data_IF_873539511529
#
_entry.id   IF_873539511529
#
_cell.length_a   1.000
_cell.length_b   1.000
_cell.length_c   1.000
_cell.angle_alpha   90.00
_cell.angle_beta   90.00
_cell.angle_gamma   90.00
#
_symmetry.space_group_name_H-M   'P 1'
#
loop_
_entity.id
_entity.type
_entity.pdbx_description
1 polymer ?
#
# COMPACT_ATOMS: atom_id res chain seq x y z
N UNK A 1 -7.58 -14.37 2.79
CA UNK A 1 -6.45 -15.55 1.98
C UNK A 1 -5.73 -15.74 3.63
N UNK A 2 -4.69 -17.83 3.63
CA UNK A 2 -4.01 -17.50 4.42
C UNK A 2 -3.07 -16.55 4.27
N UNK A 3 -2.16 -16.16 5.63
CA UNK A 3 -1.03 -15.24 5.91
C UNK A 3 -0.07 -15.83 5.10
N UNK A 4 0.38 -16.90 4.58
CA UNK A 4 1.19 -17.69 4.28
C UNK A 4 1.13 -17.52 2.61
N UNK A 5 -0.12 -17.49 2.30
CA UNK A 5 -0.06 -17.51 0.80
C UNK A 5 -0.38 -15.74 0.11
N UNK A 6 -0.46 -14.82 0.95
CA UNK A 6 -0.77 -13.47 1.39
C UNK A 6 0.87 -13.28 1.35
N UNK A 7 1.81 -13.42 2.07
CA UNK A 7 3.33 -13.23 2.29
C UNK A 7 4.01 -13.77 0.65
N UNK A 8 3.55 -15.14 0.50
CA UNK A 8 4.01 -15.29 -0.91
C UNK A 8 3.58 -14.46 -2.12
N UNK A 9 2.77 -13.99 -2.74
CA UNK A 9 2.11 -13.24 -3.45
C UNK A 9 2.32 -11.48 -2.94
N UNK A 10 3.04 -10.92 -2.03
CA UNK A 10 3.41 -10.00 -1.62
C UNK A 10 5.28 -9.97 -2.22
N UNK A 11 5.82 -10.96 -1.74
CA UNK A 11 7.16 -11.44 -2.11
C UNK A 11 7.10 -11.71 -4.24
N UNK A 12 6.00 -11.84 -4.73
CA UNK A 12 6.01 -12.30 -6.16
C UNK A 12 5.91 -10.53 -6.47
N UNK A 13 5.13 -10.03 -5.91
CA UNK A 13 4.84 -8.98 -6.32
C UNK A 13 5.67 -7.75 -6.82
N UNK A 14 6.67 -7.93 -5.48
CA UNK A 14 7.54 -6.77 -5.14
C UNK A 14 9.08 -7.01 -5.45
N UNK A 15 9.75 -8.50 -5.73
CA UNK A 15 10.77 -9.00 -6.25
C UNK A 15 11.11 -9.44 -7.22
N UNK A 16 9.74 -9.84 -7.66
CA UNK A 16 9.63 -10.57 -9.09
C UNK A 16 9.37 -9.67 -10.01
N UNK A 17 9.32 -8.57 -10.12
CA UNK A 17 8.40 -7.38 -10.75
C UNK A 17 8.40 -7.47 -12.48
N UNK A 18 7.61 -7.63 -12.68
CA UNK A 18 7.14 -7.39 -14.19
C UNK A 18 6.89 -6.34 -14.22
N UNK A 19 7.46 -5.91 -16.22
CA UNK A 19 6.75 -4.49 -16.91
C UNK A 19 5.10 -4.27 -16.76
N UNK A 20 4.68 -5.60 -17.17
CA UNK A 20 3.39 -5.22 -16.92
C UNK A 20 2.74 -6.50 -16.34
N UNK A 21 0.81 -6.24 -16.04
CA UNK A 21 0.62 -7.50 -15.15
C UNK A 21 -0.70 -8.04 -16.05
N UNK A 22 -1.08 -9.52 -16.21
CA UNK A 22 -2.44 -9.62 -17.33
C UNK A 22 -3.51 -9.67 -15.74
N UNK A 23 -4.88 -9.50 -15.99
CA UNK A 23 -5.90 -8.92 -15.36
C UNK A 23 -5.43 -10.49 -14.53
N UNK A 24 -5.17 -12.05 -15.14
CA UNK A 24 -5.32 -12.93 -14.29
C UNK A 24 -4.01 -13.29 -13.75
N UNK A 25 -3.39 -12.50 -13.83
CA UNK A 25 -2.50 -12.34 -12.97
C UNK A 25 -2.24 -11.18 -11.49
N UNK A 26 -2.39 -10.48 -11.75
CA UNK A 26 -3.34 -9.42 -10.90
C UNK A 26 -4.33 -9.57 -10.10
N UNK A 27 -5.33 -10.68 -10.94
CA UNK A 27 -6.42 -11.29 -9.68
C UNK A 27 -6.11 -12.57 -8.89
N UNK A 28 -5.15 -13.26 -9.73
CA UNK A 28 -3.98 -14.20 -8.66
C UNK A 28 -3.23 -13.40 -7.17
N UNK A 29 -2.72 -12.49 -7.75
CA UNK A 29 -1.98 -12.15 -6.47
C UNK A 29 -2.77 -11.58 -5.38
N UNK A 30 -3.37 -10.74 -5.80
CA UNK A 30 -4.20 -9.77 -5.37
C UNK A 30 -5.65 -10.77 -4.37
N UNK A 31 -5.92 -11.78 -4.91
CA UNK A 31 -7.27 -12.34 -5.00
C UNK A 31 -8.22 -11.64 -5.07
N UNK A 32 -8.52 -11.03 -6.41
CA UNK A 32 -9.09 -10.13 -7.00
C UNK A 32 -9.94 -10.53 -7.83
N UNK A 33 -10.91 -10.46 -8.05
CA UNK A 33 -11.86 -11.14 -8.99
C UNK A 33 -11.54 -10.01 -10.38
N UNK A 34 -12.12 -11.12 -11.21
CA UNK A 34 -12.10 -9.49 -12.61
C UNK A 34 -12.89 -8.42 -12.28
N UNK A 35 -14.13 -8.65 -12.24
CA UNK A 35 -15.01 -8.00 -12.40
C UNK A 35 -14.59 -6.87 -11.34
N UNK A 36 -13.49 -6.63 -10.11
CA UNK A 36 -12.93 -5.83 -9.31
C UNK A 36 -11.42 -4.81 -10.28
N UNK A 37 -11.34 -5.81 -11.01
CA UNK A 37 -10.06 -5.69 -11.68
C UNK A 37 -10.27 -4.83 -12.99
N UNK A 38 -11.41 -5.06 -13.09
CA UNK A 38 -11.65 -4.32 -15.12
C UNK A 38 -12.68 -3.01 -14.29
N UNK A 39 -13.00 -3.08 -13.12
CA UNK A 39 -13.68 -1.61 -12.32
C UNK A 39 -12.34 -0.80 -12.23
N UNK A 40 -11.52 -1.76 -11.56
CA UNK A 40 -10.35 -0.76 -11.29
C UNK A 40 -9.51 -0.21 -12.45
N UNK A 41 -9.56 -1.01 -13.72
CA UNK A 41 -8.40 -0.67 -14.70
C UNK A 41 -9.54 0.98 -15.32
N UNK A 42 -11.11 0.68 -15.42
CA UNK A 42 -11.87 2.00 -15.73
C UNK A 42 -11.64 2.82 -14.94
N UNK A 43 -11.31 3.18 -13.55
CA UNK A 43 -11.29 4.33 -13.32
C UNK A 43 -10.02 5.11 -13.58
N UNK A 44 -9.69 6.22 -13.95
CA UNK A 44 -8.80 7.74 -14.73
C UNK A 44 -7.67 6.97 -14.15
N UNK A 45 -7.04 5.87 -13.84
CA UNK A 45 -5.46 5.98 -13.46
C UNK A 45 -4.89 5.51 -14.41
N UNK A 46 -4.00 6.16 -15.13
CA UNK A 46 -2.70 6.39 -16.00
C UNK A 46 -2.06 4.91 -15.82
N UNK A 47 -2.03 3.91 -15.45
CA UNK A 47 -1.21 2.57 -15.09
C UNK A 47 -2.33 1.71 -15.48
N UNK A 48 -3.38 1.58 -16.05
CA UNK A 48 -3.85 0.33 -16.75
C UNK A 48 -4.28 0.95 -18.41
N UNK A 49 -3.76 0.29 -18.74
CA UNK A 49 -3.94 0.22 -20.40
C UNK A 49 -4.25 -1.37 -21.29
N UNK A 50 -4.76 -1.20 -22.57
CA UNK A 50 -5.34 -1.66 -23.34
C UNK A 50 -4.08 -2.37 -24.58
N UNK A 51 -4.04 -3.80 -24.64
CA UNK A 51 -3.54 -3.53 -25.76
C UNK A 51 -4.01 -4.98 -26.41
N UNK A 52 -4.77 -5.06 -27.71
CA UNK A 52 -5.55 -5.80 -28.50
C UNK A 52 -6.42 -6.25 -28.00
N UNK A 53 -7.24 -5.58 -27.41
CA UNK A 53 -8.53 -5.69 -26.51
C UNK A 53 -8.46 -6.39 -25.52
N UNK A 54 -7.22 -6.47 -24.70
CA UNK A 54 -6.91 -6.90 -22.78
C UNK A 54 -6.46 -6.02 -22.17
N UNK A 55 -7.31 -5.70 -21.11
CA UNK A 55 -6.13 -4.96 -20.33
C UNK A 55 -4.60 -5.81 -19.97
N UNK A 56 -4.46 -4.67 -19.10
CA UNK A 56 -2.88 -4.89 -18.59
C UNK A 56 -2.44 -3.54 -17.57
N UNK A 57 -2.03 -4.46 -16.59
CA UNK A 57 -1.71 -3.29 -15.80
C UNK A 57 0.07 -3.22 -15.42
N UNK A 58 0.33 -1.70 -14.95
CA UNK A 58 1.58 -1.21 -15.15
C UNK A 58 1.88 -1.86 -13.37
N UNK A 59 3.23 -2.43 -13.27
CA UNK A 59 3.74 -2.88 -11.67
C UNK A 59 3.04 -2.17 -10.89
N UNK A 60 3.20 -0.36 -10.99
CA UNK A 60 2.61 0.14 -10.54
C UNK A 60 0.91 0.34 -9.88
N UNK A 61 0.05 0.10 -10.86
CA UNK A 61 -1.15 -0.52 -10.36
C UNK A 61 -1.30 -1.46 -9.82
N UNK A 62 -0.77 -2.36 -9.87
CA UNK A 62 -0.63 -3.22 -9.31
C UNK A 62 -0.41 -3.29 -7.58
N UNK A 63 0.76 -2.75 -7.11
CA UNK A 63 1.03 -2.37 -6.40
C UNK A 63 0.41 -1.36 -5.23
N UNK A 64 -0.57 -0.40 -6.14
CA UNK A 64 -0.96 0.55 -5.65
C UNK A 64 -2.51 -0.14 -5.23
N UNK A 65 -3.33 -0.90 -5.75
CA UNK A 65 -3.82 -2.16 -5.07
C UNK A 65 -3.67 -3.05 -3.80
N UNK A 66 -2.24 -3.16 -4.08
CA UNK A 66 -1.71 -3.89 -2.96
C UNK A 66 -1.82 -3.01 -1.72
N UNK A 67 -1.32 -2.24 -1.90
CA UNK A 67 -1.42 -1.35 -0.62
C UNK A 67 -2.98 -1.16 -0.16
N UNK A 68 -3.83 -1.70 -1.05
CA UNK A 68 -5.19 -1.20 0.21
C UNK A 68 -5.53 -2.53 0.27
N UNK A 69 -4.73 -3.41 0.38
CA UNK A 69 -4.96 -4.93 0.42
C UNK A 69 -4.46 -5.23 1.52
N UNK A 70 -2.67 -5.14 1.74
CA UNK A 70 -1.73 -5.20 2.59
C UNK A 70 -1.90 -3.98 3.46
N UNK A 71 -1.90 -4.11 4.67
CA UNK A 71 -0.81 -2.99 5.83
C UNK A 71 0.53 -2.81 5.06
N UNK A 72 0.81 -1.82 5.29
CA UNK A 72 2.64 -1.66 5.07
C UNK A 72 3.68 -2.33 6.17
N UNK A 73 3.17 -2.95 7.29
CA UNK A 73 3.21 -4.03 7.96
C UNK A 73 3.36 -4.86 7.53
N UNK A 74 2.70 -5.81 6.75
CA UNK A 74 2.08 -7.25 6.03
C UNK A 74 3.16 -6.92 5.01
N UNK A 75 3.69 -6.18 4.99
CA UNK A 75 4.44 -5.68 2.86
C UNK A 75 5.75 -6.07 3.69
N UNK A 76 6.33 -5.07 4.54
CA UNK A 76 7.15 -5.28 5.51
C UNK A 76 7.66 -6.36 6.29
N UNK A 77 7.12 -7.40 6.65
CA UNK A 77 7.02 -8.59 7.03
C UNK A 77 7.29 -9.76 5.95
N UNK A 78 6.26 -9.67 5.41
CA UNK A 78 6.62 -10.77 3.91
C UNK A 78 7.81 -10.63 3.48
N UNK A 79 8.45 -9.00 3.20
CA UNK A 79 9.67 -8.59 1.96
C UNK A 79 10.46 -9.12 3.41
N UNK A 80 10.87 -8.83 4.67
CA UNK A 80 11.87 -9.52 5.81
C UNK A 80 13.29 -8.55 5.64
N UNK A 81 14.33 -9.40 5.35
CA UNK A 81 15.55 -8.53 5.01
C UNK A 81 15.59 -7.91 3.45
N UNK A 82 14.47 -8.56 2.75
CA UNK A 82 14.48 -7.77 1.00
C UNK A 82 13.95 -6.33 1.30
N UNK A 83 12.70 -6.00 2.22
CA UNK A 83 12.60 -4.62 2.25
C UNK A 83 13.17 -3.39 2.18
N UNK A 84 14.35 -3.21 2.55
CA UNK A 84 14.98 -2.22 2.64
C UNK A 84 15.93 -1.49 1.68
N UNK A 85 15.88 -2.68 0.73
CA UNK A 85 16.37 -2.71 -0.83
C UNK A 85 15.45 -2.56 -1.96
N UNK A 86 14.17 -2.76 -1.69
CA UNK A 86 12.78 -2.91 -2.11
C UNK A 86 11.85 -1.92 -2.45
N UNK A 87 11.89 -1.49 -0.86
CA UNK A 87 10.81 -0.32 -0.68
C UNK A 87 11.77 1.06 -0.96
N UNK A 88 11.22 2.24 -1.09
CA UNK A 88 11.59 3.47 -0.46
C UNK A 88 12.40 3.56 0.76
N UNK A 89 13.40 4.10 1.68
CA UNK A 89 13.92 4.27 2.93
C UNK A 89 13.10 4.92 3.58
N UNK A 90 12.37 5.54 3.29
CA UNK A 90 11.33 6.36 4.29
C UNK A 90 10.13 5.64 4.43
N UNK A 91 9.83 4.43 3.71
CA UNK A 91 8.96 3.60 4.12
C UNK A 91 9.03 2.72 5.27
N UNK A 92 10.53 2.63 5.76
CA UNK A 92 11.00 1.65 7.01
C UNK A 92 9.94 2.04 7.99
N UNK A 93 9.40 0.95 8.72
CA UNK A 93 8.68 0.77 9.88
C UNK A 93 9.77 1.48 11.03
N UNK A 94 9.04 2.65 12.12
CA UNK A 94 9.71 2.79 12.75
C UNK A 94 8.45 3.01 14.11
N UNK A 95 8.69 2.29 15.29
CA UNK A 95 7.98 2.34 16.21
C UNK A 95 7.97 3.79 17.36
N UNK A 96 6.36 4.40 17.52
CA UNK A 96 6.74 5.58 18.39
C UNK A 96 5.67 5.12 19.73
N UNK A 97 6.48 5.60 20.60
CA UNK A 97 5.12 5.30 21.54
C UNK A 97 5.05 6.98 22.35
N UNK A 98 3.97 6.90 22.84
CA UNK A 98 2.94 8.36 23.47
C UNK A 98 2.21 7.64 24.31
N UNK A 99 2.19 8.62 25.08
CA UNK A 99 1.43 9.06 26.55
C UNK A 99 0.40 10.04 26.10
N UNK A 100 -1.16 9.30 25.98
CA UNK A 100 -2.36 9.78 25.48
C UNK A 100 -3.10 9.82 26.56
N UNK A 101 -3.98 11.11 26.56
CA UNK A 101 -5.02 11.38 27.76
C UNK A 101 -6.11 9.84 26.96
N UNK A 102 -6.94 9.24 28.26
CA UNK A 102 -7.75 8.30 28.26
C UNK A 102 -9.06 8.50 27.32
N UNK A 103 -9.56 10.08 27.01
CA UNK A 103 -10.88 9.96 26.12
C UNK A 103 -9.82 10.04 24.68
N UNK A 104 -8.90 10.11 24.32
CA UNK A 104 -8.31 9.97 23.07
C UNK A 104 -7.98 8.48 22.99
N UNK A 105 -7.49 7.60 23.35
CA UNK A 105 -7.50 6.15 23.16
C UNK A 105 -8.98 5.76 23.22
N UNK A 106 -9.79 6.05 24.02
CA UNK A 106 -11.37 5.39 23.57
C UNK A 106 -11.51 5.89 22.47
N UNK A 107 -11.51 6.89 21.88
CA UNK A 107 -11.82 7.53 20.81
C UNK A 107 -11.18 6.49 19.33
N UNK A 108 -10.00 6.35 19.41
CA UNK A 108 -9.27 5.80 18.54
C UNK A 108 -9.65 4.07 18.73
N UNK A 109 -9.94 3.48 20.18
CA UNK A 109 -10.41 2.05 20.25
C UNK A 109 -11.89 2.01 19.78
N UNK A 110 -12.42 2.93 19.68
CA UNK A 110 -14.21 3.05 19.23
C UNK A 110 -13.95 2.85 17.44
N UNK A 111 -13.29 4.05 17.27
CA UNK A 111 -13.56 4.45 15.36
C UNK A 111 -12.55 2.97 14.53
N UNK A 112 -11.83 2.17 15.34
CA UNK A 112 -10.86 0.87 15.04
C UNK A 112 -11.61 -0.14 14.70
N UNK A 113 -12.78 -0.09 16.13
CA UNK A 113 -13.46 -0.95 15.99
C UNK A 113 -14.58 -1.22 15.10
N UNK A 114 -15.15 0.16 14.86
CA UNK A 114 -15.99 0.55 13.84
C UNK A 114 -15.59 0.13 12.37
N UNK A 115 -14.43 0.20 12.16
CA UNK A 115 -13.87 0.05 11.06
C UNK A 115 -13.56 -1.66 10.56
N UNK A 116 -13.85 -2.18 11.54
CA UNK A 116 -13.36 -3.46 11.71
C UNK A 116 -11.82 -3.77 11.30
N UNK A 117 -10.88 -2.78 12.05
CA UNK A 117 -9.29 -2.60 11.78
C UNK A 117 -8.87 -2.51 13.23
N UNK A 118 -7.28 -2.80 13.20
CA UNK A 118 -6.75 -2.46 14.06
C UNK A 118 -6.74 -1.34 14.66
N UNK A 119 -6.12 -0.75 16.10
CA UNK A 119 -5.59 0.51 16.50
C UNK A 119 -4.45 0.83 15.52
N UNK A 120 -3.53 0.24 15.30
CA UNK A 120 -2.49 0.51 14.50
C UNK A 120 -2.63 0.84 13.00
N UNK A 121 -3.53 0.14 12.24
CA UNK A 121 -3.92 0.25 11.07
C UNK A 121 -4.61 1.48 11.34
N UNK A 122 -5.64 2.05 12.09
CA UNK A 122 -6.59 3.32 12.15
C UNK A 122 -5.42 3.90 11.80
N UNK A 123 -4.58 4.97 13.21
CA UNK A 123 -3.62 5.35 13.55
C UNK A 123 -2.87 5.78 12.24
N UNK A 124 -2.13 4.56 11.61
CA UNK A 124 -1.75 4.92 10.31
C UNK A 124 -2.04 5.21 9.36
N UNK A 125 -3.46 5.26 9.43
CA UNK A 125 -4.18 5.98 7.89
C UNK A 125 -4.35 7.42 8.18
N UNK A 126 -5.13 7.50 9.16
CA UNK A 126 -5.32 9.11 9.76
C UNK A 126 -3.27 9.97 9.55
N UNK A 127 -2.58 9.32 9.98
CA UNK A 127 -1.02 9.75 10.11
C UNK A 127 -0.59 10.08 8.41
N UNK A 128 -0.88 9.27 7.93
CA UNK A 128 -0.82 9.43 6.34
C UNK A 128 -1.53 10.72 5.45
N UNK A 129 -2.96 10.68 6.09
CA UNK A 129 -3.36 12.33 6.27
C UNK A 129 -3.00 13.20 6.05
N UNK A 130 -2.26 13.28 7.56
CA UNK A 130 -1.44 14.17 8.13
C UNK A 130 0.13 14.23 7.21
N UNK A 131 0.61 13.53 6.49
CA UNK A 131 1.62 13.16 5.56
C UNK A 131 1.67 13.74 4.89
N UNK A 132 0.10 13.55 4.29
CA UNK A 132 -0.24 14.57 3.09
C UNK A 132 -0.83 16.08 3.28
N UNK A 133 -0.54 16.94 4.07
CA UNK A 133 -0.63 18.04 4.36
C UNK A 133 0.38 18.76 3.71
N UNK A 134 1.46 17.88 5.02
CA UNK A 134 3.19 18.28 5.72
C UNK A 134 3.79 17.88 3.63
N UNK A 135 4.01 17.56 3.23
CA UNK A 135 4.75 16.63 2.67
C UNK A 135 5.04 17.33 1.23
N UNK A 136 4.79 18.45 0.74
CA UNK A 136 5.73 19.52 0.25
C UNK A 136 6.52 20.34 0.74
N UNK A 137 6.35 20.38 2.52
CA UNK A 137 6.93 21.27 3.04
C UNK A 137 8.22 19.85 3.47
N UNK A 138 7.84 19.46 3.71
CA UNK A 138 9.20 18.07 4.47
C UNK A 138 9.72 17.48 3.29
N UNK A 139 9.30 17.71 1.72
CA UNK A 139 10.18 17.23 0.74
C UNK A 139 11.65 18.42 0.92
N UNK A 140 11.01 19.18 1.59
CA UNK A 140 12.87 20.73 1.28
C UNK A 140 13.85 20.46 2.52
N UNK A 141 12.97 19.57 3.84
CA UNK A 141 13.72 19.21 4.88
C UNK A 141 14.33 17.83 4.64
N UNK A 142 13.86 16.72 4.28
CA UNK A 142 13.67 15.64 4.60
C UNK A 142 13.82 14.79 2.80
N UNK A 143 14.52 14.86 1.90
CA UNK A 143 14.95 14.46 0.79
C UNK A 143 13.89 13.44 0.26
N UNK A 144 13.01 12.98 -0.73
CA UNK A 144 12.36 12.07 -0.95
C UNK A 144 11.29 11.45 0.01
N UNK A 145 10.95 12.26 1.02
CA UNK A 145 10.15 12.44 1.68
C UNK A 145 8.56 12.14 0.38
N UNK A 146 8.43 13.37 -0.73
CA UNK A 146 6.93 13.06 -1.88
C UNK A 146 6.96 11.31 -2.05
N UNK A 147 8.51 11.52 -2.62
CA UNK A 147 8.25 10.10 -2.88
C UNK A 147 7.92 8.70 -2.98
N UNK A 148 8.53 8.67 -0.97
CA UNK A 148 7.97 7.72 -0.01
C UNK A 148 6.27 7.65 -0.12
N UNK A 149 5.86 9.29 0.46
CA UNK A 149 4.23 9.20 0.50
C UNK A 149 3.42 9.35 -0.86
N UNK A 150 4.39 9.21 -1.95
CA UNK A 150 3.33 8.72 -3.18
C UNK A 150 3.74 7.21 -3.70
N UNK A 151 4.24 6.66 -2.96
CA UNK A 151 4.62 5.20 -3.46
C UNK A 151 3.35 4.67 -3.50
N UNK A 152 2.85 3.43 -4.11
CA UNK A 152 4.25 3.41 -5.93
C UNK A 152 3.77 4.07 -6.89
N UNK A 153 3.06 5.00 -6.42
CA UNK A 153 2.21 6.37 -7.28
C UNK A 153 3.86 7.06 -7.82
N UNK A 154 3.27 8.15 -8.58
CA UNK A 154 4.62 9.00 -8.88
C UNK A 154 4.12 10.47 -8.14
N UNK A 155 5.24 10.96 -8.09
CA UNK A 155 5.27 12.75 -7.49
C UNK A 155 3.95 13.65 -8.20
#
# INVERSE_FOLDING_TARGET
MSATVDALHIRELFLERKPSYRLSEAGRLLGMTRKQLEREARADHEDAYRTNGRWHFTWRQVAYLAFRQWSLAQIHEALGCDAARTLPPLLTLREITVRLPEYLVRAIEHEAASDDTTVDDWLVHELVDFAGTVANRMERTVPGFRRAYFFPGNE
#
